data_IF_296263819529
#
_entry.id   IF_296263819529
#
_cell.length_a   1.000
_cell.length_b   1.000
_cell.length_c   1.000
_cell.angle_alpha   90.00
_cell.angle_beta   90.00
_cell.angle_gamma   90.00
#
_symmetry.space_group_name_H-M   'P 1'
#
loop_
_entity.id
_entity.type
_entity.pdbx_description
1 polymer ?
#
# COMPACT_ATOMS: atom_id res chain seq x y z
N UNK A 1 -54.47 25.23 36.96
CA UNK A 1 -54.74 25.12 35.88
C UNK A 1 -53.50 24.77 35.31
N UNK A 2 -52.87 24.35 34.78
CA UNK A 2 -51.54 24.42 34.22
C UNK A 2 -51.43 24.63 32.65
N UNK A 3 -51.58 25.98 31.97
CA UNK A 3 -51.53 26.09 30.49
C UNK A 3 -50.28 25.57 29.78
N UNK A 4 -50.25 24.36 28.76
CA UNK A 4 -49.28 23.90 28.10
C UNK A 4 -49.10 24.95 26.85
N UNK A 5 -47.86 25.48 26.61
CA UNK A 5 -47.49 26.65 25.78
C UNK A 5 -47.42 25.40 24.54
N UNK A 6 -48.37 24.99 23.66
CA UNK A 6 -47.91 24.47 22.65
C UNK A 6 -47.45 25.74 21.24
N UNK A 7 -46.04 26.30 21.51
CA UNK A 7 -44.69 26.90 20.68
C UNK A 7 -44.80 26.04 19.48
N UNK A 8 -45.74 26.23 18.22
CA UNK A 8 -45.80 25.56 17.17
C UNK A 8 -44.04 26.06 16.56
N UNK A 9 -43.05 25.33 15.30
CA UNK A 9 -42.25 25.14 14.77
C UNK A 9 -42.36 26.20 13.60
N UNK A 10 -41.69 27.58 13.45
CA UNK A 10 -41.73 28.57 12.77
C UNK A 10 -41.11 28.15 11.23
N UNK A 11 -41.44 28.39 10.25
CA UNK A 11 -40.92 27.93 8.80
C UNK A 11 -39.81 28.47 8.54
N UNK A 12 -39.35 29.48 9.14
CA UNK A 12 -38.22 30.21 9.53
C UNK A 12 -36.75 29.14 9.65
N UNK A 13 -37.54 28.42 10.89
CA UNK A 13 -36.42 27.73 11.62
C UNK A 13 -35.97 26.24 11.40
N UNK A 14 -36.78 25.71 10.52
CA UNK A 14 -36.84 24.37 9.28
C UNK A 14 -36.00 24.80 7.93
N UNK A 15 -36.32 25.97 7.94
CA UNK A 15 -35.02 26.21 6.79
C UNK A 15 -34.08 26.75 7.10
N UNK A 16 -33.63 27.06 8.68
CA UNK A 16 -32.50 27.42 8.97
C UNK A 16 -31.50 25.97 9.28
N UNK A 17 -32.84 25.34 9.81
CA UNK A 17 -31.88 24.02 10.12
C UNK A 17 -31.87 22.60 9.26
N UNK A 18 -32.60 23.27 7.98
CA UNK A 18 -32.02 22.29 6.99
C UNK A 18 -30.61 23.02 5.85
N UNK A 19 -30.48 23.76 6.03
CA UNK A 19 -29.67 24.55 5.55
C UNK A 19 -28.07 24.25 6.36
N UNK A 20 -28.28 24.12 8.02
CA UNK A 20 -27.41 23.69 9.05
C UNK A 20 -26.80 22.24 8.55
N UNK A 21 -28.05 21.84 8.43
CA UNK A 21 -28.28 19.94 8.03
C UNK A 21 -27.42 19.82 6.72
N UNK A 22 -27.53 20.70 5.65
CA UNK A 22 -27.01 20.45 4.00
C UNK A 22 -25.41 20.82 4.25
N UNK A 23 -24.54 21.66 4.84
CA UNK A 23 -23.54 21.88 4.89
C UNK A 23 -22.53 20.84 5.88
N UNK A 24 -23.46 20.45 6.97
CA UNK A 24 -23.39 19.22 7.88
C UNK A 24 -22.67 18.26 6.84
N UNK A 25 -24.13 17.60 5.79
CA UNK A 25 -23.69 16.34 5.32
C UNK A 25 -22.84 16.71 4.12
N UNK A 26 -22.56 18.24 3.71
CA UNK A 26 -21.50 18.52 2.80
C UNK A 26 -20.25 18.09 2.73
N UNK A 27 -20.33 18.33 4.30
CA UNK A 27 -18.61 17.97 5.05
C UNK A 27 -18.45 16.84 5.69
N UNK A 28 -19.50 15.97 5.75
CA UNK A 28 -19.26 14.75 6.15
C UNK A 28 -18.61 13.75 4.63
N UNK A 29 -19.50 14.12 3.63
CA UNK A 29 -18.78 13.63 2.34
C UNK A 29 -17.44 13.52 1.88
N UNK A 30 -17.21 14.99 2.19
CA UNK A 30 -15.53 15.23 2.74
C UNK A 30 -14.49 14.39 3.39
N UNK A 31 -15.48 14.02 4.79
CA UNK A 31 -13.79 13.24 5.45
C UNK A 31 -14.33 12.03 4.98
N UNK A 32 -15.91 11.56 4.67
CA UNK A 32 -15.96 9.85 4.29
C UNK A 32 -14.69 9.82 2.70
N UNK A 33 -14.76 10.49 1.24
CA UNK A 33 -14.12 10.62 0.75
C UNK A 33 -12.65 10.33 1.12
N UNK A 34 -11.90 11.05 1.74
CA UNK A 34 -10.71 11.05 2.81
C UNK A 34 -10.02 10.06 2.77
N UNK A 35 -11.23 9.10 4.01
CA UNK A 35 -10.76 7.87 4.51
C UNK A 35 -10.91 7.03 3.71
N UNK A 36 -11.98 6.81 2.19
CA UNK A 36 -11.57 5.71 1.27
C UNK A 36 -10.52 5.80 0.75
N UNK A 37 -9.99 6.83 0.35
CA UNK A 37 -8.46 6.94 -0.28
C UNK A 37 -7.59 6.67 0.68
N UNK A 38 -7.32 7.05 2.01
CA UNK A 38 -6.30 6.35 3.12
C UNK A 38 -6.50 5.33 2.81
N UNK A 39 -7.97 4.60 3.10
CA UNK A 39 -7.88 3.05 2.83
C UNK A 39 -7.29 2.21 2.28
N UNK A 40 -7.72 3.03 0.73
CA UNK A 40 -7.19 1.92 -0.36
C UNK A 40 -5.50 2.23 0.01
N UNK A 41 -5.06 3.20 0.41
CA UNK A 41 -3.43 3.69 0.37
C UNK A 41 -3.07 2.45 1.28
N UNK A 42 -3.64 2.05 1.88
CA UNK A 42 -3.17 1.36 3.53
C UNK A 42 -2.89 -0.01 2.71
N UNK A 43 -4.07 -0.32 2.03
CA UNK A 43 -4.37 -1.93 1.21
C UNK A 43 -3.62 -2.13 0.60
N UNK A 44 -3.20 -0.82 -0.43
CA UNK A 44 -1.81 -1.10 -1.60
C UNK A 44 -0.29 -1.59 -0.96
N UNK A 45 -0.37 -0.46 0.68
CA UNK A 45 1.10 -0.73 1.29
C UNK A 45 1.25 -2.23 2.05
N UNK A 46 0.31 -2.36 2.66
CA UNK A 46 -0.01 -4.19 3.55
C UNK A 46 0.47 -5.09 2.30
N UNK A 47 -0.13 -4.88 0.97
CA UNK A 47 -0.19 -6.70 -0.13
C UNK A 47 1.28 -6.36 -0.30
N UNK A 48 1.86 -5.07 -0.76
CA UNK A 48 3.18 -4.18 -1.31
C UNK A 48 4.06 -5.29 -0.41
N UNK A 49 3.82 -4.99 1.21
CA UNK A 49 4.67 -5.98 2.53
C UNK A 49 4.78 -7.28 2.18
N UNK A 50 3.50 -7.70 2.05
CA UNK A 50 3.76 -9.20 1.67
C UNK A 50 4.15 -9.96 1.16
N UNK A 51 4.35 -9.26 -0.35
CA UNK A 51 5.16 -8.97 -1.73
C UNK A 51 6.51 -9.15 -1.36
N UNK A 52 6.93 -8.09 -0.54
CA UNK A 52 8.29 -7.90 -0.41
C UNK A 52 8.94 -8.77 0.44
N UNK A 53 7.98 -9.63 1.38
CA UNK A 53 8.55 -10.50 2.15
C UNK A 53 8.74 -12.01 1.62
N UNK A 54 7.54 -12.16 0.49
CA UNK A 54 7.60 -13.66 -0.21
C UNK A 54 8.56 -13.62 -1.20
N UNK A 55 9.19 -12.60 -1.96
CA UNK A 55 10.15 -11.80 -2.51
C UNK A 55 11.47 -12.36 -1.87
N UNK A 56 11.69 -11.85 -0.62
CA UNK A 56 13.04 -12.01 0.31
C UNK A 56 13.20 -13.65 0.68
N UNK A 57 12.16 -14.37 0.92
CA UNK A 57 12.19 -15.64 1.77
C UNK A 57 12.17 -16.43 0.36
N UNK A 58 11.84 -16.14 -1.23
CA UNK A 58 12.57 -16.60 -1.88
C UNK A 58 13.91 -16.61 -2.66
N UNK A 59 14.63 -15.28 -1.87
CA UNK A 59 15.79 -14.95 -1.95
C UNK A 59 16.84 -15.28 -1.33
N UNK A 60 16.56 -15.90 0.27
CA UNK A 60 16.94 -16.47 0.66
C UNK A 60 16.85 -18.11 0.54
N UNK A 61 16.37 -18.69 -0.02
CA UNK A 61 16.12 -20.11 -0.89
C UNK A 61 17.56 -19.89 -1.73
N UNK A 62 17.49 -18.95 -2.71
CA UNK A 62 18.49 -18.97 -3.84
C UNK A 62 19.66 -18.56 -3.61
N UNK A 63 20.23 -17.52 -2.54
CA UNK A 63 21.33 -17.41 -1.90
C UNK A 63 21.79 -19.04 -0.97
N UNK A 64 21.15 -19.31 -0.49
CA UNK A 64 22.07 -20.67 0.03
C UNK A 64 22.25 -21.62 -0.87
N UNK A 65 22.34 -21.77 -2.62
CA UNK A 65 22.55 -22.21 -3.35
C UNK A 65 24.06 -21.69 -4.15
N UNK A 66 24.17 -20.05 -4.53
CA UNK A 66 25.02 -19.26 -4.89
C UNK A 66 25.49 -18.14 -4.19
N UNK A 67 26.32 -17.87 -4.46
CA UNK A 67 27.54 -17.25 -3.90
C UNK A 67 27.35 -15.26 -4.46
N UNK A 68 27.13 -15.19 -5.61
CA UNK A 68 26.70 -14.15 -6.02
C UNK A 68 24.84 -13.82 -6.04
N UNK A 69 24.31 -12.62 -5.65
CA UNK A 69 23.11 -11.91 -5.94
C UNK A 69 22.99 -11.72 -6.87
N UNK A 70 23.98 -11.60 -8.06
CA UNK A 70 23.38 -10.86 -9.48
C UNK A 70 23.58 -12.51 -10.25
N UNK A 71 23.16 -13.44 -10.10
CA UNK A 71 23.28 -14.56 -10.38
C UNK A 71 21.72 -14.69 -11.20
N UNK A 72 22.18 -14.29 -12.60
CA UNK A 72 20.74 -14.02 -13.47
C UNK A 72 19.90 -14.83 -13.72
N UNK A 73 20.50 -16.38 -13.58
CA UNK A 73 19.08 -17.85 -13.17
C UNK A 73 18.37 -17.84 -12.49
N UNK A 74 18.92 -16.69 -11.20
CA UNK A 74 18.01 -16.14 -9.95
C UNK A 74 16.69 -15.27 -10.26
N UNK A 75 17.56 -14.57 -10.64
CA UNK A 75 16.83 -12.84 -10.87
C UNK A 75 16.19 -13.10 -11.83
N UNK A 76 16.32 -14.01 -12.95
CA UNK A 76 15.37 -14.12 -14.24
C UNK A 76 13.98 -14.94 -13.83
N UNK A 77 14.10 -16.19 -12.71
CA UNK A 77 12.86 -16.19 -12.06
C UNK A 77 12.41 -15.46 -11.02
N UNK A 78 12.78 -14.48 -10.80
CA UNK A 78 12.76 -13.51 -9.99
C UNK A 78 11.99 -11.88 -11.12
N UNK A 79 12.64 -11.74 -11.97
CA UNK A 79 11.80 -10.88 -12.97
C UNK A 79 10.81 -11.13 -14.16
N UNK A 80 10.77 -12.99 -13.98
CA UNK A 80 10.00 -13.40 -14.61
C UNK A 80 8.83 -13.76 -13.76
N UNK A 81 8.71 -13.11 -12.23
CA UNK A 81 7.67 -12.93 -11.13
C UNK A 81 6.87 -11.25 -11.38
N UNK A 82 7.14 -11.09 -12.33
CA UNK A 82 6.43 -9.86 -13.29
C UNK A 82 5.33 -10.20 -13.70
N UNK A 83 5.23 -11.43 -14.61
CA UNK A 83 4.41 -11.90 -15.27
C UNK A 83 3.33 -13.08 -13.97
N UNK A 84 3.77 -13.01 -12.47
CA UNK A 84 3.17 -13.60 -11.48
C UNK A 84 1.58 -13.02 -11.99
N UNK A 85 0.32 -14.24 -11.80
CA UNK A 85 -0.90 -13.45 -11.82
C UNK A 85 -1.37 -13.14 -10.60
N UNK A 86 -0.83 -12.84 -9.44
CA UNK A 86 -1.08 -12.24 -8.61
C UNK A 86 -0.62 -10.49 -8.85
N UNK A 87 0.34 -10.11 -9.51
CA UNK A 87 0.51 -8.67 -9.64
C UNK A 87 -0.25 -8.64 -11.22
N UNK A 88 -0.41 -9.06 -11.98
CA UNK A 88 -1.26 -8.82 -12.98
C UNK A 88 -2.89 -8.88 -12.60
N UNK A 89 -3.31 -8.14 -11.14
CA UNK A 89 -4.60 -8.27 -10.85
C UNK A 89 -5.19 -6.98 -10.90
N UNK A 90 -6.69 -6.45 -11.62
CA UNK A 90 -6.72 -5.46 -11.28
C UNK A 90 -6.70 -4.58 -10.46
N UNK A 91 -6.85 -5.18 -8.93
CA UNK A 91 -6.86 -4.73 -7.54
C UNK A 91 -5.41 -4.15 -7.13
N UNK A 92 -4.10 -4.68 -7.95
CA UNK A 92 -2.97 -4.87 -7.50
C UNK A 92 -2.29 -3.80 -7.90
N UNK A 93 -1.25 -2.71 -7.82
CA UNK A 93 -0.83 -1.63 -8.21
C UNK A 93 0.97 -2.30 -9.13
N UNK A 94 0.93 -2.08 -10.34
CA UNK A 94 2.15 -2.62 -10.44
C UNK A 94 3.40 -2.59 -9.86
N UNK A 95 4.13 -3.06 -9.90
CA UNK A 95 5.16 -3.53 -9.06
C UNK A 95 6.61 -3.50 -9.77
N UNK A 96 7.79 -2.78 -9.38
CA UNK A 96 9.15 -2.72 -10.48
C UNK A 96 9.96 -3.23 -9.41
N UNK A 97 10.74 -4.24 -9.41
CA UNK A 97 11.79 -5.08 -8.79
C UNK A 97 12.98 -4.65 -9.15
N UNK A 98 14.05 -3.93 -8.11
CA UNK A 98 15.05 -3.70 -8.39
C UNK A 98 16.27 -4.88 -7.29
N UNK A 99 16.97 -5.44 -7.53
CA UNK A 99 18.28 -5.97 -7.02
C UNK A 99 19.41 -5.35 -6.97
N UNK A 100 20.09 -5.03 -6.13
CA UNK A 100 21.43 -4.33 -5.76
C UNK A 100 22.69 -5.06 -5.02
N UNK A 101 23.52 -5.15 -5.24
CA UNK A 101 24.66 -5.39 -4.50
C UNK A 101 25.31 -4.19 -3.66
N UNK A 102 25.13 -4.93 -2.26
CA UNK A 102 25.85 -3.62 -1.61
C UNK A 102 26.53 -4.66 -0.76
N UNK A 103 28.44 -4.18 -0.87
CA UNK A 103 29.24 -5.45 -0.33
C UNK A 103 28.87 -6.80 -0.31
N UNK A 104 28.65 -6.96 0.40
CA UNK A 104 28.61 -8.68 1.09
C UNK A 104 26.42 -8.73 1.19
N UNK A 105 26.36 -7.90 1.31
CA UNK A 105 24.87 -7.77 0.80
C UNK A 105 23.96 -8.03 0.01
N UNK A 106 22.63 -8.53 -0.47
CA UNK A 106 21.78 -8.80 -1.88
C UNK A 106 20.70 -7.71 -0.78
N UNK A 107 20.63 -6.63 -1.70
CA UNK A 107 19.27 -5.31 -1.95
C UNK A 107 18.34 -6.13 -2.39
N UNK A 108 16.94 -6.40 -2.23
CA UNK A 108 16.21 -6.32 -2.85
C UNK A 108 15.32 -4.73 -2.35
N UNK A 109 14.89 -3.93 -3.68
CA UNK A 109 14.24 -2.83 -3.10
C UNK A 109 13.05 -3.17 -4.28
N UNK A 110 12.11 -2.97 -3.59
CA UNK A 110 10.56 -3.18 -4.33
C UNK A 110 9.76 -1.76 -4.28
N UNK A 111 9.78 -1.55 -5.42
CA UNK A 111 8.59 -0.38 -5.74
C UNK A 111 7.95 0.09 -6.88
N UNK A 112 6.55 -0.23 -6.06
CA UNK A 112 5.35 0.55 -6.85
C UNK A 112 5.21 1.03 -7.77
N UNK A 113 4.93 1.23 -8.65
CA UNK A 113 5.31 1.73 -9.89
C UNK A 113 3.25 3.02 -10.05
N UNK A 114 4.20 4.33 -9.83
CA UNK A 114 3.06 5.43 -10.21
C UNK A 114 2.89 5.56 -8.86
N UNK A 115 3.35 5.44 -7.92
CA UNK A 115 3.59 6.05 -6.18
C UNK A 115 4.50 6.98 -5.62
N UNK A 116 4.53 7.52 -5.10
CA UNK A 116 5.74 8.68 -4.51
C UNK A 116 6.79 7.48 -3.95
N UNK A 117 8.42 8.26 -4.08
CA UNK A 117 8.88 7.36 -3.43
C UNK A 117 9.59 6.77 -2.24
N UNK A 118 8.52 7.26 -1.27
CA UNK A 118 8.56 6.72 0.17
C UNK A 118 7.63 5.18 0.62
N UNK A 119 6.99 4.43 -0.54
CA UNK A 119 7.13 3.14 -0.93
C UNK A 119 7.79 2.00 -1.23
N UNK A 120 9.34 2.76 -1.27
CA UNK A 120 10.46 2.08 -1.51
C UNK A 120 10.74 1.01 -0.11
N UNK A 121 9.87 -0.26 -0.61
CA UNK A 121 10.78 -1.46 0.46
C UNK A 121 11.81 -2.34 -0.01
N UNK A 122 12.71 -1.74 1.23
CA UNK A 122 13.92 -1.80 1.42
C UNK A 122 14.68 -3.51 1.82
N UNK A 123 14.89 -4.36 1.65
CA UNK A 123 14.45 -5.54 2.27
C UNK A 123 16.27 -5.69 2.16
N UNK A 124 17.01 -6.16 3.20
CA UNK A 124 18.06 -6.84 3.09
C UNK A 124 18.01 -8.28 2.91
N UNK A 125 18.61 -8.78 2.29
CA UNK A 125 18.82 -10.14 1.90
C UNK A 125 20.07 -10.57 2.42
N UNK A 126 20.47 -12.22 1.86
CA UNK A 126 21.62 -12.87 2.85
C UNK A 126 23.05 -12.01 1.91
N UNK A 127 24.14 -12.26 3.55
CA UNK A 127 25.12 -11.61 3.22
C UNK A 127 25.99 -12.93 2.54
N UNK A 128 27.04 -12.58 1.18
CA UNK A 128 28.01 -13.41 0.72
C UNK A 128 28.62 -13.81 1.70
N UNK A 129 28.86 -15.19 1.66
CA UNK A 129 29.79 -16.11 2.75
C UNK A 129 30.69 -16.24 1.35
N UNK A 130 31.76 -15.31 1.94
CA UNK A 130 32.92 -15.45 1.06
C UNK A 130 33.21 -17.16 1.25
N UNK A 131 33.97 -17.63 -0.16
CA UNK A 131 34.46 -18.92 -0.17
C UNK A 131 35.93 -18.68 0.89
N UNK A 132 35.93 -19.62 1.25
CA UNK A 132 37.26 -19.69 2.33
C UNK A 132 38.33 -20.40 1.06
#
# INVERSE_FOLDING_TARGET
MRIHKQDGITLIEVLVAMLILSIGVLALISLITNVVVASQRADQGAMIRILATDLQERAWIFSGSTDDCSDSSAMADLNNWDDHPMLNQPSMPPVALAVREEGADCILTVTPQGTMPETEYRVTGPRKIGTL
#
